data_IF_596982730126
#
_entry.id   IF_596982730126
#
_cell.length_a   1.000
_cell.length_b   1.000
_cell.length_c   1.000
_cell.angle_alpha   90.00
_cell.angle_beta   90.00
_cell.angle_gamma   90.00
#
_symmetry.space_group_name_H-M   'P 1'
#
loop_
_entity.id
_entity.type
_entity.pdbx_description
1 polymer ?
#
# COMPACT_ATOMS: atom_id res chain seq x y z
N UNK A 1 -10.79 18.59 6.12
CA UNK A 1 -11.94 18.98 5.31
C UNK A 1 -11.59 19.57 3.85
N UNK A 2 -11.14 18.63 3.06
CA UNK A 2 -11.02 18.78 1.07
C UNK A 2 -12.20 19.43 0.82
N UNK A 3 -12.06 21.06 0.35
CA UNK A 3 -13.12 21.44 -0.24
C UNK A 3 -12.79 21.35 -2.00
N UNK A 4 -14.39 20.38 -2.26
CA UNK A 4 -14.73 20.31 -3.62
C UNK A 4 -14.30 21.54 -4.51
N UNK A 5 -13.91 21.41 -5.47
CA UNK A 5 -13.88 23.15 -6.41
C UNK A 5 -14.35 22.58 -7.33
N UNK A 6 -15.67 23.34 -7.52
CA UNK A 6 -16.77 23.02 -8.31
C UNK A 6 -16.28 24.70 -9.24
N UNK A 7 -15.27 24.25 -10.20
CA UNK A 7 -15.66 25.28 -11.64
C UNK A 7 -14.00 24.47 -12.30
N UNK A 8 -14.82 24.51 -13.80
CA UNK A 8 -13.83 24.50 -15.38
C UNK A 8 -12.45 23.62 -14.95
N UNK A 9 -12.97 22.56 -15.52
CA UNK A 9 -11.70 22.10 -15.96
C UNK A 9 -10.58 21.19 -15.19
N UNK A 10 -10.07 20.44 -14.87
CA UNK A 10 -9.02 19.81 -14.14
C UNK A 10 -8.05 19.29 -14.58
N UNK A 11 -7.14 19.74 -14.63
CA UNK A 11 -5.84 19.03 -15.39
C UNK A 11 -5.59 17.49 -14.62
N UNK A 12 -5.24 17.76 -13.40
CA UNK A 12 -5.02 16.26 -12.57
C UNK A 12 -6.31 15.71 -12.46
N UNK A 13 -6.11 14.06 -12.61
CA UNK A 13 -7.66 13.52 -11.70
C UNK A 13 -6.92 12.63 -10.72
N UNK A 14 -8.00 11.84 -9.86
CA UNK A 14 -7.77 10.74 -9.05
C UNK A 14 -8.74 10.23 -8.82
N UNK A 15 -9.08 8.80 -9.21
CA UNK A 15 -10.52 8.07 -9.65
C UNK A 15 -9.55 7.22 -8.25
N UNK A 16 -10.75 7.25 -6.97
CA UNK A 16 -10.62 6.31 -6.19
C UNK A 16 -10.74 4.69 -6.84
N UNK A 17 -10.32 3.77 -6.13
CA UNK A 17 -10.61 2.20 -6.40
C UNK A 17 -12.03 2.10 -5.00
N UNK A 18 -12.22 1.17 -4.79
CA UNK A 18 -13.70 0.71 -3.65
C UNK A 18 -13.77 2.01 -2.09
N UNK A 19 -12.49 2.69 -2.37
CA UNK A 19 -11.98 3.36 -0.70
C UNK A 19 -12.08 4.11 -1.05
N UNK A 20 -12.19 5.39 -0.65
CA UNK A 20 -12.20 7.17 -0.49
C UNK A 20 -11.24 7.84 0.04
N UNK A 21 -11.02 9.10 -0.40
CA UNK A 21 -9.92 9.75 -0.42
C UNK A 21 -9.32 10.15 1.22
N UNK A 22 -10.00 9.61 2.21
CA UNK A 22 -9.84 9.76 3.56
C UNK A 22 -9.80 7.96 4.39
N UNK A 23 -9.40 7.40 3.59
CA UNK A 23 -9.10 5.99 3.53
C UNK A 23 -8.53 5.95 5.22
N UNK A 24 -7.18 6.49 5.76
CA UNK A 24 -6.13 6.53 6.28
C UNK A 24 -4.87 5.85 5.47
N UNK A 25 -4.69 5.48 4.68
CA UNK A 25 -4.31 4.68 3.46
C UNK A 25 -3.51 5.19 2.28
N UNK A 26 -3.84 3.86 0.84
CA UNK A 26 -3.53 3.65 -0.08
C UNK A 26 -4.16 5.63 -0.64
N UNK A 27 -5.76 5.48 -0.90
CA UNK A 27 -6.28 6.29 -1.70
C UNK A 27 -5.77 7.80 -1.58
N UNK A 28 -5.88 8.36 -0.01
CA UNK A 28 -5.57 9.34 1.00
C UNK A 28 -4.06 9.47 0.44
N UNK A 29 -3.29 8.84 0.84
CA UNK A 29 -2.04 9.00 0.21
C UNK A 29 -1.17 8.93 -1.10
N UNK A 30 -1.86 8.28 -2.22
CA UNK A 30 -1.86 8.86 -3.54
C UNK A 30 -2.49 9.90 -3.81
N UNK A 31 -3.73 10.19 -3.37
CA UNK A 31 -4.27 12.05 -3.72
C UNK A 31 -3.34 13.03 -2.78
N UNK A 32 -3.04 12.76 -1.38
CA UNK A 32 -2.14 13.73 -0.89
C UNK A 32 -0.40 14.00 -1.86
N UNK A 33 0.20 12.96 -2.78
CA UNK A 33 0.86 13.19 -3.41
C UNK A 33 0.55 14.33 -4.51
N UNK A 34 -1.08 13.73 -5.14
CA UNK A 34 -1.15 14.10 -6.31
C UNK A 34 -1.28 15.68 -5.83
N UNK A 35 -1.89 16.12 -4.81
CA UNK A 35 -2.32 17.22 -4.22
C UNK A 35 -1.44 18.69 -4.34
N UNK A 36 -0.36 17.73 -3.19
CA UNK A 36 0.77 18.38 -2.94
C UNK A 36 1.63 19.04 -4.13
N UNK A 37 1.57 18.13 -5.43
CA UNK A 37 2.42 18.48 -6.82
C UNK A 37 1.43 19.61 -7.61
N UNK A 38 -0.03 19.51 -7.69
CA UNK A 38 -0.69 20.48 -7.80
C UNK A 38 -0.35 21.73 -7.37
N UNK A 39 -0.61 21.62 -6.61
CA UNK A 39 -0.57 23.04 -5.50
C UNK A 39 0.65 23.96 -5.62
N UNK A 40 1.64 23.00 -6.07
CA UNK A 40 3.27 23.62 -5.89
C UNK A 40 3.49 24.29 -7.11
N UNK A 41 2.63 23.42 -8.55
CA UNK A 41 2.58 23.92 -9.83
C UNK A 41 1.79 24.83 -10.17
N UNK A 42 0.49 25.16 -9.46
CA UNK A 42 -0.37 26.25 -9.88
C UNK A 42 -1.47 25.57 -10.65
N UNK A 43 -1.42 23.88 -10.67
CA UNK A 43 -2.33 23.03 -11.06
C UNK A 43 -3.43 23.10 -10.74
N UNK A 44 -5.14 22.73 -11.23
CA UNK A 44 -5.92 22.50 -10.84
C UNK A 44 -6.36 20.82 -10.93
N UNK A 45 -6.93 20.37 -9.82
CA UNK A 45 -6.98 19.00 -9.52
C UNK A 45 -8.96 18.69 -8.71
N UNK A 46 -8.75 17.36 -8.94
CA UNK A 46 -9.90 16.75 -8.56
C UNK A 46 -9.75 15.35 -8.37
N UNK A 47 -10.80 14.93 -7.54
CA UNK A 47 -11.25 13.76 -7.73
C UNK A 47 -12.79 13.02 -7.88
N UNK A 48 -12.16 11.64 -8.42
CA UNK A 48 -13.58 11.26 -8.96
C UNK A 48 -13.46 9.37 -7.89
N UNK A 49 -14.89 9.40 -7.53
CA UNK A 49 -15.36 8.02 -6.76
C UNK A 49 -16.36 7.26 -7.95
N UNK A 50 -15.92 6.15 -8.08
CA UNK A 50 -16.55 5.39 -9.11
C UNK A 50 -18.22 5.06 -7.80
N UNK A 51 -19.59 4.54 -9.02
CA UNK A 51 -20.71 3.93 -8.13
C UNK A 51 -20.74 2.97 -7.58
N UNK A 52 -20.20 1.90 -8.16
CA UNK A 52 -19.97 0.94 -6.97
C UNK A 52 -18.50 0.40 -7.80
N UNK A 53 -18.38 -1.15 -7.05
CA UNK A 53 -17.16 -1.85 -7.50
C UNK A 53 -17.20 -2.61 -8.55
N UNK A 54 -17.21 -1.97 -9.41
CA UNK A 54 -16.92 -2.63 -10.64
C UNK A 54 -15.82 -1.59 -12.03
N UNK A 55 -15.28 -2.82 -12.94
CA UNK A 55 -14.31 -1.68 -13.76
C UNK A 55 -15.41 -1.25 -14.85
N UNK A 56 -16.44 -1.03 -14.91
CA UNK A 56 -17.66 -0.45 -15.73
C UNK A 56 -17.74 0.79 -15.35
N UNK A 57 -17.75 0.86 -13.99
CA UNK A 57 -17.94 2.59 -12.78
C UNK A 57 -17.14 3.00 -13.00
N UNK A 58 -14.97 2.82 -12.69
CA UNK A 58 -14.04 3.15 -12.79
C UNK A 58 -13.66 3.58 -13.79
N UNK A 59 -13.70 2.97 -14.94
CA UNK A 59 -14.34 2.94 -16.28
C UNK A 59 -14.85 4.87 -16.56
N UNK A 60 -16.33 4.77 -16.31
CA UNK A 60 -17.35 5.55 -16.13
C UNK A 60 -16.45 7.01 -15.62
N UNK A 61 -16.18 6.76 -14.49
CA UNK A 61 -15.24 8.04 -13.83
C UNK A 61 -14.15 8.47 -14.63
N UNK A 62 -13.12 7.85 -15.14
CA UNK A 62 -11.98 8.01 -15.95
C UNK A 62 -12.67 8.88 -17.18
N UNK A 63 -13.53 8.50 -17.58
CA UNK A 63 -13.99 8.98 -18.32
C UNK A 63 -14.61 10.58 -18.29
N UNK A 64 -15.84 10.89 -17.24
CA UNK A 64 -16.10 12.12 -16.62
C UNK A 64 -14.97 12.90 -16.28
N UNK A 65 -13.76 12.38 -15.76
CA UNK A 65 -12.44 12.81 -15.64
C UNK A 65 -12.26 13.99 -16.46
N UNK A 66 -11.75 13.07 -17.87
CA UNK A 66 -11.32 13.48 -19.32
C UNK A 66 -12.24 14.40 -20.19
N UNK A 67 -13.87 14.36 -19.90
CA UNK A 67 -14.62 15.18 -20.26
C UNK A 67 -14.37 16.79 -19.31
N UNK A 68 -13.80 16.58 -18.00
CA UNK A 68 -13.77 17.70 -17.24
C UNK A 68 -12.25 18.17 -17.57
N UNK A 69 -11.72 17.43 -18.62
CA UNK A 69 -10.32 18.12 -18.46
C UNK A 69 -9.00 17.88 -18.34
N UNK A 70 -9.18 16.75 -17.53
CA UNK A 70 -7.95 15.77 -16.82
C UNK A 70 -7.30 16.02 -18.18
N UNK A 71 -5.82 16.04 -18.09
CA UNK A 71 -4.99 15.38 -18.59
C UNK A 71 -4.15 14.48 -18.24
N UNK A 72 -3.96 14.19 -16.60
CA UNK A 72 -3.50 13.30 -16.20
C UNK A 72 -4.21 12.45 -15.43
N UNK A 73 -4.40 11.23 -15.10
CA UNK A 73 -5.34 10.48 -14.24
C UNK A 73 -4.29 9.45 -13.48
N UNK A 74 -4.29 9.62 -12.08
CA UNK A 74 -3.79 9.01 -10.94
C UNK A 74 -5.11 7.75 -10.95
N UNK A 75 -4.27 6.80 -10.93
CA UNK A 75 -5.02 5.46 -10.78
C UNK A 75 -4.63 4.28 -9.48
N UNK A 76 -5.10 4.81 -8.07
CA UNK A 76 -4.15 3.52 -7.13
C UNK A 76 -4.82 2.59 -7.32
N UNK A 77 -4.83 1.27 -7.41
CA UNK A 77 -4.59 0.17 -7.49
C UNK A 77 -4.95 -0.89 -8.07
N UNK A 78 -4.35 -2.07 -7.72
CA UNK A 78 -5.15 -3.77 -8.21
C UNK A 78 -6.19 -3.48 -9.27
N UNK A 79 -6.97 -2.77 -8.12
CA UNK A 79 -8.54 -2.85 -9.55
C UNK A 79 -8.60 -1.48 -10.80
N UNK A 80 -7.81 -1.72 -11.04
CA UNK A 80 -7.56 -0.65 -12.35
C UNK A 80 -6.78 -1.09 -13.86
N UNK A 81 -6.32 -1.95 -12.89
CA UNK A 81 -5.47 -2.81 -14.12
C UNK A 81 -6.24 -3.06 -15.52
N UNK A 82 -7.80 -3.62 -15.81
CA UNK A 82 -8.19 -3.79 -16.40
C UNK A 82 -8.76 -2.61 -16.94
N UNK A 83 -9.30 -1.35 -16.06
CA UNK A 83 -10.07 -0.25 -16.37
C UNK A 83 -8.88 0.92 -17.11
N UNK A 84 -7.54 0.76 -16.96
CA UNK A 84 -6.98 1.73 -17.55
C UNK A 84 -6.56 0.61 -19.19
N UNK A 85 -6.37 -0.68 -18.98
CA UNK A 85 -6.04 -1.82 -20.15
C UNK A 85 -7.23 -0.91 -21.05
N UNK A 86 -8.24 -0.68 -21.18
CA UNK A 86 -9.41 -0.09 -21.98
C UNK A 86 -9.30 1.32 -22.18
N UNK A 87 -8.89 2.45 -21.17
CA UNK A 87 -9.35 3.28 -21.63
C UNK A 87 -7.99 3.80 -22.22
N UNK A 88 -6.66 3.78 -21.92
CA UNK A 88 -5.31 4.43 -22.22
C UNK A 88 -5.05 4.29 -23.78
N UNK A 89 -5.86 3.89 -24.78
CA UNK A 89 -5.76 3.38 -26.00
C UNK A 89 -7.24 4.77 -26.38
N UNK A 90 -8.09 4.70 -25.86
CA UNK A 90 -9.48 5.52 -25.90
C UNK A 90 -8.71 6.66 -25.80
N UNK A 91 -7.81 7.09 -25.40
CA UNK A 91 -7.21 8.90 -24.48
C UNK A 91 -5.67 8.84 -25.09
N UNK A 92 -5.11 8.26 -26.11
CA UNK A 92 -4.10 8.30 -26.23
C UNK A 92 -3.31 9.94 -25.98
N UNK A 93 -4.35 11.07 -25.98
CA UNK A 93 -3.39 12.12 -25.26
C UNK A 93 -3.87 12.51 -23.55
N UNK A 94 -3.93 11.53 -23.28
CA UNK A 94 -4.02 11.52 -21.50
C UNK A 94 -3.32 10.93 -20.76
N UNK A 95 -2.28 11.17 -20.03
CA UNK A 95 -1.60 10.34 -19.34
C UNK A 95 -1.79 9.43 -18.01
N UNK A 96 -1.83 8.15 -17.63
CA UNK A 96 -2.40 7.50 -16.85
C UNK A 96 -1.08 7.18 -15.78
N UNK A 97 -1.21 7.05 -14.65
CA UNK A 97 -0.26 6.75 -13.73
C UNK A 97 -1.14 5.50 -13.07
N UNK A 98 -0.78 4.42 -12.65
CA UNK A 98 -1.09 3.31 -12.48
C UNK A 98 -0.43 3.09 -11.18
N UNK A 99 -1.06 3.12 -9.97
CA UNK A 99 0.15 2.25 -9.00
C UNK A 99 -0.83 1.09 -8.39
N UNK A 100 0.46 -0.01 -8.24
CA UNK A 100 -0.08 -1.08 -7.42
C UNK A 100 -0.41 -2.29 -8.87
N UNK A 101 0.16 -1.79 -10.12
CA UNK A 101 -0.85 -2.41 -11.29
C UNK A 101 -0.13 -2.42 -12.93
N UNK A 102 -0.57 -3.54 -13.00
CA UNK A 102 0.24 -3.73 -14.36
C UNK A 102 -1.46 -3.50 -15.68
N UNK A 103 -1.77 -2.57 -16.61
CA UNK A 103 -2.34 -3.31 -17.15
C UNK A 103 -2.93 -4.17 -18.04
N UNK A 104 -3.99 -5.20 -18.31
CA UNK A 104 -4.39 -6.00 -18.90
C UNK A 104 -5.62 -6.35 -19.15
N UNK A 105 -6.31 -7.25 -20.17
CA UNK A 105 -7.45 -7.78 -20.60
C UNK A 105 -8.39 -8.51 -19.18
N UNK A 106 -9.59 -8.26 -19.26
CA UNK A 106 -10.42 -8.53 -18.13
C UNK A 106 -10.12 -10.25 -17.58
N UNK A 107 -9.57 -11.06 -19.12
CA UNK A 107 -9.04 -12.63 -18.87
C UNK A 107 -7.52 -13.28 -18.54
N UNK A 108 -7.11 -11.93 -18.67
CA UNK A 108 -5.30 -12.01 -18.38
C UNK A 108 -4.60 -12.94 -19.38
N UNK A 109 -5.42 -12.29 -20.84
CA UNK A 109 -4.80 -13.23 -22.01
C UNK A 109 -3.87 -12.06 -22.32
N UNK A 110 -4.28 -10.61 -22.58
CA UNK A 110 -2.67 -9.62 -22.75
C UNK A 110 -2.27 -9.02 -21.72
N UNK A 111 -1.17 -8.36 -21.80
CA UNK A 111 -0.54 -7.41 -20.80
C UNK A 111 -0.38 -5.93 -22.00
N UNK A 112 -1.05 -5.11 -21.43
CA UNK A 112 -0.68 -4.22 -22.69
C UNK A 112 0.07 -2.79 -21.82
N UNK A 113 1.20 -2.03 -21.85
CA UNK A 113 1.00 -0.61 -20.59
C UNK A 113 1.16 0.64 -22.02
N UNK A 114 0.64 1.20 -22.54
CA UNK A 114 0.55 2.10 -23.45
C UNK A 114 1.56 3.37 -23.46
N UNK A 115 2.19 4.07 -24.28
CA UNK A 115 2.95 5.40 -24.11
C UNK A 115 2.28 5.93 -23.15
N UNK A 116 1.37 6.56 -23.49
CA UNK A 116 0.69 7.23 -22.23
C UNK A 116 0.13 6.54 -20.80
N UNK A 117 0.90 5.68 -20.46
CA UNK A 117 0.70 4.73 -19.41
C UNK A 117 1.90 4.82 -18.30
N UNK A 118 2.40 5.19 -17.36
CA UNK A 118 3.38 4.90 -16.53
C UNK A 118 2.78 3.47 -15.23
N UNK A 119 3.35 2.84 -14.83
CA UNK A 119 3.37 1.81 -13.69
C UNK A 119 4.24 1.94 -12.70
N UNK A 120 3.53 1.39 -11.37
CA UNK A 120 4.50 1.97 -10.23
C UNK A 120 3.93 0.79 -9.57
N UNK A 121 4.82 -0.37 -9.53
CA UNK A 121 4.86 -1.54 -8.87
C UNK A 121 5.62 -1.33 -7.12
N UNK A 122 5.43 -2.11 -6.32
CA UNK A 122 6.49 -1.46 -4.79
C UNK A 122 6.62 -2.87 -4.23
N UNK A 123 8.33 -2.80 -3.92
CA UNK A 123 8.65 -3.89 -3.10
C UNK A 123 7.86 -3.94 -1.50
N UNK A 124 7.01 -4.05 -1.63
CA UNK A 124 5.60 -4.54 -0.06
C UNK A 124 6.39 -5.41 0.55
N UNK A 125 7.25 -6.55 -0.20
CA UNK A 125 7.79 -7.72 1.00
C UNK A 125 8.84 -7.67 1.67
N UNK A 126 9.39 -6.51 0.94
CA UNK A 126 10.39 -5.24 2.09
C UNK A 126 10.17 -4.37 3.43
N UNK A 127 8.95 -4.22 2.88
CA UNK A 127 8.28 -3.34 4.23
C UNK A 127 7.72 -4.43 5.08
N UNK A 128 6.85 -5.16 4.88
CA UNK A 128 6.31 -6.48 5.42
C UNK A 128 7.49 -6.92 6.60
N UNK A 129 8.44 -7.41 5.80
CA UNK A 129 9.95 -8.06 6.55
C UNK A 129 10.06 -7.35 7.56
N UNK A 130 10.10 -6.15 7.31
CA UNK A 130 11.20 -4.80 8.50
C UNK A 130 9.84 -5.12 9.72
N UNK A 131 8.80 -5.14 9.47
CA UNK A 131 7.38 -4.73 10.13
C UNK A 131 7.78 -6.41 10.78
N UNK A 132 7.82 -7.22 10.30
CA UNK A 132 7.62 -8.70 11.39
C UNK A 132 9.25 -9.19 11.83
N UNK A 133 10.13 -8.38 11.43
CA UNK A 133 11.43 -8.43 11.71
C UNK A 133 11.36 -7.47 12.87
N UNK A 134 11.05 -6.47 13.24
CA UNK A 134 10.56 -5.35 14.28
C UNK A 134 9.89 -6.09 15.14
N UNK A 135 8.85 -6.61 14.93
CA UNK A 135 7.65 -7.07 16.29
C UNK A 135 8.30 -7.98 16.89
N UNK A 136 9.11 -8.68 16.69
CA UNK A 136 9.82 -10.29 17.12
C UNK A 136 11.16 -9.50 18.09
N UNK A 137 11.94 -8.60 17.11
CA UNK A 137 12.88 -8.16 17.77
C UNK A 137 12.17 -7.46 19.04
N UNK A 138 11.39 -6.85 19.00
CA UNK A 138 10.18 -6.16 19.94
C UNK A 138 10.29 -6.80 21.41
N UNK A 139 9.85 -8.81 20.64
CA UNK A 139 10.11 -9.64 21.82
C UNK A 139 8.38 -10.34 21.93
N UNK A 140 7.65 -9.76 21.00
CA UNK A 140 6.12 -10.05 20.27
C UNK A 140 6.17 -11.64 19.99
N UNK A 141 5.30 -12.68 20.11
CA UNK A 141 5.91 -14.22 19.48
C UNK A 141 4.39 -14.37 19.25
N UNK A 142 3.08 -13.38 19.52
CA UNK A 142 2.20 -13.92 19.12
C UNK A 142 1.72 -12.88 18.25
N UNK A 143 2.13 -13.44 16.68
CA UNK A 143 1.57 -12.47 15.69
C UNK A 143 0.62 -12.85 15.17
N UNK A 144 -0.28 -11.33 14.54
CA UNK A 144 -1.52 -12.07 13.56
C UNK A 144 -1.11 -10.84 12.13
N UNK A 145 -1.28 -11.52 10.96
CA UNK A 145 -1.43 -10.61 9.75
C UNK A 145 -3.13 -10.36 9.51
N UNK A 146 -3.63 -9.55 9.28
CA UNK A 146 -4.94 -9.57 8.58
C UNK A 146 -4.94 -8.02 7.43
N UNK A 147 -4.86 -9.31 6.28
CA UNK A 147 -4.83 -8.20 4.79
C UNK A 147 -6.21 -8.17 4.59
N UNK A 148 -6.14 -7.67 3.82
CA UNK A 148 -7.98 -6.64 2.74
C UNK A 148 -8.16 -7.53 2.15
N UNK A 149 -8.05 -7.10 0.75
CA UNK A 149 -8.37 -8.64 -0.16
C UNK A 149 -6.86 -9.32 -0.45
N UNK A 150 -6.91 -10.80 -0.74
CA UNK A 150 -5.80 -11.24 -1.24
C UNK A 150 -5.26 -10.53 -3.22
N UNK A 151 -4.88 -9.83 -2.98
CA UNK A 151 -4.02 -9.15 -4.15
C UNK A 151 -2.71 -8.81 -3.89
N UNK A 152 -2.21 -9.09 -5.11
CA UNK A 152 -0.18 -9.24 -5.22
C UNK A 152 0.69 -8.63 -3.78
N UNK A 153 0.27 -7.25 -4.21
CA UNK A 153 0.41 -6.49 -3.16
C UNK A 153 0.37 -7.06 -1.74
N UNK A 154 -0.91 -6.62 -1.05
CA UNK A 154 -1.31 -7.52 0.20
C UNK A 154 -0.81 -8.46 0.16
N UNK A 155 -0.46 -9.38 -0.55
CA UNK A 155 0.15 -11.17 -0.49
C UNK A 155 1.33 -10.80 0.01
N UNK A 156 2.43 -9.86 -1.23
CA UNK A 156 3.91 -9.59 -0.64
C UNK A 156 4.09 -8.87 0.84
N UNK A 157 3.00 -8.17 1.05
CA UNK A 157 3.09 -7.52 2.52
C UNK A 157 3.25 -8.67 3.88
N UNK A 158 2.41 -9.12 3.54
CA UNK A 158 2.24 -10.75 4.37
C UNK A 158 3.02 -11.60 4.52
N UNK A 159 3.79 -11.91 3.31
CA UNK A 159 4.82 -12.85 2.86
C UNK A 159 5.80 -12.59 3.34
N UNK A 160 6.18 -10.91 3.38
CA UNK A 160 6.99 -10.55 4.17
C UNK A 160 7.02 -10.49 5.20
N UNK A 161 6.19 -10.61 6.24
CA UNK A 161 6.18 -10.25 7.32
C UNK A 161 6.28 -11.16 8.10
N UNK A 162 5.93 -12.84 7.08
CA UNK A 162 6.34 -14.05 7.47
C UNK A 162 7.60 -13.85 7.70
N UNK A 163 7.88 -13.83 6.81
CA UNK A 163 10.36 -14.27 6.47
C UNK A 163 11.02 -12.98 7.46
N UNK A 164 10.50 -11.99 7.68
CA UNK A 164 11.21 -11.17 8.32
C UNK A 164 10.93 -11.45 9.79
N UNK A 165 9.45 -12.03 10.58
CA UNK A 165 9.34 -12.18 11.82
C UNK A 165 10.29 -13.49 11.92
N UNK A 166 10.36 -14.65 11.01
CA UNK A 166 11.41 -15.74 11.22
C UNK A 166 12.69 -15.54 10.65
N UNK A 167 13.37 -14.37 10.24
CA UNK A 167 14.39 -14.21 10.27
C UNK A 167 15.12 -13.31 11.78
N UNK A 168 14.30 -12.61 12.60
CA UNK A 168 14.73 -12.69 13.86
C UNK A 168 13.93 -13.68 14.59
N UNK A 169 12.89 -14.24 14.89
CA UNK A 169 13.01 -15.41 15.52
C UNK A 169 13.73 -16.45 15.49
N UNK A 170 15.04 -16.89 14.36
CA UNK A 170 15.82 -17.42 13.80
C UNK A 170 17.34 -16.71 14.95
N UNK A 171 17.62 -15.26 14.88
CA UNK A 171 18.78 -14.60 15.35
C UNK A 171 18.47 -15.13 16.74
N UNK A 172 17.44 -14.53 16.86
CA UNK A 172 16.92 -14.74 18.82
C UNK A 172 17.22 -15.92 19.49
N UNK A 173 16.80 -17.29 18.28
CA UNK A 173 17.00 -18.53 19.23
C UNK A 173 15.24 -18.61 19.64
N UNK A 174 14.46 -17.62 19.12
CA UNK A 174 13.00 -18.31 19.94
C UNK A 174 12.13 -18.76 18.30
N UNK A 175 10.98 -19.19 19.08
CA UNK A 175 9.81 -19.68 18.20
C UNK A 175 8.63 -18.45 18.19
N UNK A 176 8.22 -18.22 17.04
CA UNK A 176 6.95 -17.30 17.13
C UNK A 176 5.73 -18.08 16.12
N UNK A 177 4.52 -17.31 16.34
CA UNK A 177 3.15 -17.97 15.53
C UNK A 177 2.55 -16.25 14.75
N UNK A 178 2.38 -16.90 13.23
CA UNK A 178 1.38 -15.97 12.83
C UNK A 178 0.57 -16.84 12.25
N UNK A 179 -0.86 -16.12 13.20
CA UNK A 179 -1.99 -16.03 12.36
C UNK A 179 -2.50 -15.40 11.19
N UNK A 180 -2.22 -16.25 10.06
CA UNK A 180 -2.82 -15.15 8.88
C UNK A 180 -4.23 -15.27 8.32
N UNK A 181 -4.76 -13.77 7.55
CA UNK A 181 -6.15 -13.86 7.13
C UNK A 181 -6.36 -13.13 6.02
N UNK A 182 -7.34 -13.33 5.26
CA UNK A 182 -7.65 -12.20 4.64
C UNK A 182 -9.32 -11.89 4.66
N UNK A 183 -9.44 -10.66 4.77
CA UNK A 183 -10.99 -10.22 5.56
C UNK A 183 -11.88 -10.42 3.97
N UNK A 184 -11.55 -9.93 2.87
CA UNK A 184 -11.84 -9.99 1.46
C UNK A 184 -12.77 -8.34 1.24
N UNK A 185 -11.96 -7.60 2.14
CA UNK A 185 -12.81 -5.93 1.90
C UNK A 185 -11.47 -5.27 2.59
N UNK A 186 -11.17 -3.96 1.65
CA UNK A 186 -10.81 -2.89 2.24
C UNK A 186 -11.47 -2.13 3.05
N UNK A 187 -13.03 -2.12 3.34
CA UNK A 187 -13.57 -1.31 4.11
C UNK A 187 -13.57 -2.07 5.72
N UNK A 188 -14.22 -0.78 6.98
CA UNK A 188 -13.84 -1.68 7.79
C UNK A 188 -15.49 -2.16 8.10
N UNK A 189 -15.39 -3.08 9.35
CA UNK A 189 -16.79 -3.85 9.22
C UNK A 189 -16.61 -4.54 10.75
N UNK A 190 -17.68 -4.98 11.39
CA UNK A 190 -18.11 -5.24 13.12
C UNK A 190 -17.19 -6.89 12.76
N UNK A 191 -17.60 -7.42 11.25
CA UNK A 191 -17.18 -8.97 11.35
C UNK A 191 -15.12 -8.77 11.51
N UNK A 192 -14.52 -7.90 10.66
CA UNK A 192 -13.03 -7.69 10.82
C UNK A 192 -12.80 -7.42 12.18
N UNK A 193 -13.53 -6.60 13.17
CA UNK A 193 -13.42 -6.27 14.64
C UNK A 193 -13.35 -7.60 15.62
N UNK A 194 -14.86 -7.97 15.27
CA UNK A 194 -15.06 -9.39 15.90
C UNK A 194 -13.69 -10.50 15.22
N UNK A 195 -13.03 -10.60 14.07
CA UNK A 195 -12.23 -11.50 14.39
C UNK A 195 -10.70 -11.10 14.89
N UNK A 196 -10.38 -9.63 14.82
CA UNK A 196 -9.40 -9.50 15.18
C UNK A 196 -9.59 -9.43 16.95
N UNK A 197 -10.68 -8.81 17.24
CA UNK A 197 -10.68 -9.48 19.02
C UNK A 197 -10.76 -10.60 19.44
N UNK A 198 -11.40 -11.70 18.85
CA UNK A 198 -10.61 -13.41 18.74
C UNK A 198 -9.75 -13.41 19.03
N UNK A 199 -9.13 -12.95 18.26
CA UNK A 199 -7.27 -13.20 18.23
C UNK A 199 -6.71 -12.78 19.33
N UNK A 200 -6.98 -11.33 20.14
CA UNK A 200 -6.36 -10.54 20.98
C UNK A 200 -6.92 -11.45 22.09
N UNK A 201 -7.97 -12.01 22.22
CA UNK A 201 -8.51 -12.76 23.45
C UNK A 201 -7.53 -14.36 23.84
N UNK A 202 -7.01 -14.68 22.04
CA UNK A 202 -6.60 -16.31 22.25
C UNK A 202 -5.34 -15.69 22.59
N UNK A 203 -4.63 -14.75 22.81
CA UNK A 203 -3.39 -14.36 23.01
C UNK A 203 -2.66 -13.47 21.94
N UNK A 204 -2.89 -13.46 20.55
CA UNK A 204 -2.53 -12.59 19.49
C UNK A 204 -1.76 -11.17 20.48
N UNK A 205 -0.60 -10.83 19.92
CA UNK A 205 0.03 -9.45 20.81
C UNK A 205 -0.29 -8.64 19.69
N UNK A 206 -0.04 -8.62 18.45
CA UNK A 206 0.45 -7.96 17.24
C UNK A 206 -0.57 -7.91 15.92
N UNK A 207 -1.07 -7.14 15.50
CA UNK A 207 -1.42 -7.49 14.01
C UNK A 207 -1.33 -6.28 13.49
N UNK A 208 -0.77 -7.19 12.38
CA UNK A 208 -0.25 -6.08 11.04
C UNK A 208 -1.82 -6.10 10.38
N UNK A 209 -2.19 -5.03 10.31
CA UNK A 209 -3.46 -4.38 9.40
C UNK A 209 -3.26 -4.07 8.34
N UNK A 210 -3.02 -4.70 7.32
CA UNK A 210 -2.81 -4.29 5.68
C UNK A 210 -4.16 -4.38 5.07
N UNK A 211 -4.48 -3.36 4.87
CA UNK A 211 -5.66 -3.28 3.63
C UNK A 211 -6.88 -1.76 4.04
N UNK A 212 -6.00 -0.72 3.79
CA UNK A 212 -6.79 0.51 3.64
C UNK A 212 -7.51 0.90 5.14
N UNK A 213 -9.22 0.82 4.85
CA UNK A 213 -10.00 1.34 6.24
C UNK A 213 -10.36 0.09 7.16
N UNK A 214 -9.64 -1.06 6.52
CA UNK A 214 -10.13 -2.13 7.90
C UNK A 214 -9.44 -2.02 9.26
N UNK A 215 -8.39 -0.84 9.16
CA UNK A 215 -7.00 -0.47 9.88
C UNK A 215 -8.12 0.15 11.56
N UNK A 216 -9.03 0.49 11.25
CA UNK A 216 -9.88 1.38 12.30
C UNK A 216 -10.82 0.38 12.81
N UNK A 217 -11.33 -1.31 12.27
CA UNK A 217 -11.89 -2.51 12.91
C UNK A 217 -10.85 -2.67 13.76
N UNK A 218 -9.52 -2.96 13.36
CA UNK A 218 -8.63 -3.85 14.22
C UNK A 218 -8.17 -2.91 15.38
N UNK A 219 -8.04 -1.57 14.60
CA UNK A 219 -7.48 -0.96 15.77
C UNK A 219 -8.34 -0.73 17.23
N UNK A 220 -10.06 -0.28 16.67
CA UNK A 220 -10.81 -0.68 17.83
C UNK A 220 -11.09 -1.91 18.84
N UNK A 221 -10.53 -2.91 17.76
CA UNK A 221 -10.53 -4.20 19.17
C UNK A 221 -9.52 -4.49 19.62
N UNK A 222 -8.03 -3.82 19.16
CA UNK A 222 -6.40 -3.85 20.02
C UNK A 222 -6.93 -2.48 20.93
N UNK A 223 -7.84 -1.81 21.12
CA UNK A 223 -7.77 -0.97 22.32
C UNK A 223 -8.61 -1.41 23.34
N UNK A 224 -9.89 -2.56 22.81
CA UNK A 224 -10.85 -3.15 23.77
C UNK A 224 -10.29 -3.82 24.55
N UNK A 225 -9.26 -5.31 23.46
CA UNK A 225 -8.45 -6.17 23.93
C UNK A 225 -7.38 -5.93 24.65
N UNK A 226 -6.24 -5.07 24.50
CA UNK A 226 -5.14 -4.48 24.83
C UNK A 226 -3.80 -4.64 24.34
N UNK A 227 -4.48 -4.91 22.96
CA UNK A 227 -3.21 -5.50 22.03
C UNK A 227 -2.76 -4.45 21.02
N UNK A 228 -1.87 -4.75 20.16
CA UNK A 228 -0.91 -3.84 19.52
C UNK A 228 -1.04 -3.78 18.21
N UNK A 229 -1.17 -2.99 17.10
CA UNK A 229 -1.37 -2.81 15.79
C UNK A 229 -0.36 -2.34 14.53
N UNK A 230 0.24 -3.25 14.05
CA UNK A 230 1.55 -2.29 13.18
C UNK A 230 0.44 -1.67 11.69
N UNK A 231 0.34 -0.41 11.51
CA UNK A 231 -0.14 -0.13 10.02
C UNK A 231 0.46 -0.31 8.78
N UNK A 232 -0.32 0.32 8.01
CA UNK A 232 0.48 0.04 6.25
C UNK A 232 -0.09 1.38 5.44
N UNK A 233 1.16 1.22 4.25
CA UNK A 233 0.75 2.52 3.06
C UNK A 233 1.33 3.66 4.31
N UNK A 234 0.78 4.31 4.60
CA UNK A 234 1.10 5.79 5.62
C UNK A 234 1.80 5.52 7.08
N UNK A 235 2.22 6.42 7.70
CA UNK A 235 2.49 6.53 9.16
C UNK A 235 1.16 6.44 10.04
N UNK A 236 0.71 5.39 10.38
CA UNK A 236 -0.14 5.29 10.74
C UNK A 236 -0.44 5.98 12.56
N UNK A 237 0.24 5.93 12.73
CA UNK A 237 0.73 6.54 14.55
C UNK A 237 -0.24 7.21 15.26
N UNK A 238 -0.98 8.16 14.26
CA UNK A 238 -2.04 9.24 15.08
C UNK A 238 -3.47 8.44 14.75
N UNK A 239 -3.73 7.66 14.27
CA UNK A 239 -5.24 7.13 14.57
C UNK A 239 -5.35 6.29 16.15
N UNK A 240 -4.04 5.68 16.82
CA UNK A 240 -4.03 5.49 18.18
C UNK A 240 -2.81 4.58 18.63
N UNK A 241 -2.65 5.29 20.06
CA UNK A 241 -1.44 4.58 20.45
C UNK A 241 -1.10 3.12 20.74
N UNK A 242 -2.22 2.26 20.25
CA UNK A 242 -1.65 0.99 20.19
C UNK A 242 -1.14 0.08 18.85
N UNK A 243 -0.90 2.00 18.02
CA UNK A 243 -0.09 1.23 16.66
C UNK A 243 1.14 1.78 16.66
N UNK A 244 2.10 0.67 16.80
CA UNK A 244 3.44 0.79 17.41
C UNK A 244 4.20 1.07 15.91
N UNK A 245 4.01 1.02 15.09
CA UNK A 245 4.78 1.20 13.65
C UNK A 245 3.68 1.17 12.19
N UNK A 246 4.07 1.28 11.32
CA UNK A 246 3.51 1.24 9.90
C UNK A 246 4.91 0.43 8.64
N UNK A 247 4.08 -0.69 7.99
CA UNK A 247 4.64 -1.04 6.83
C UNK A 247 4.80 0.20 5.89
N UNK A 248 5.27 1.17 5.29
CA UNK A 248 5.39 2.10 4.88
C UNK A 248 5.59 1.92 3.41
N UNK A 249 4.81 2.70 2.35
CA UNK A 249 5.01 2.99 0.94
C UNK A 249 5.00 4.21 0.83
N UNK A 250 5.74 5.04 0.17
CA UNK A 250 6.12 6.21 -0.05
C UNK A 250 5.81 6.45 -1.09
N UNK A 251 3.66 6.44 -1.26
CA UNK A 251 2.99 6.90 -2.32
C UNK A 251 3.17 8.39 -2.16
N UNK A 252 3.28 9.11 -1.83
CA UNK A 252 2.91 10.48 -2.15
C UNK A 252 4.10 11.02 -2.92
N UNK A 253 5.74 10.62 -2.12
CA UNK A 253 6.66 11.05 -2.96
C UNK A 253 7.01 10.33 -4.78
N UNK A 254 6.61 9.21 -4.88
CA UNK A 254 6.13 8.47 -6.37
C UNK A 254 5.43 9.02 -7.15
N UNK A 255 4.24 9.23 -6.39
CA UNK A 255 3.60 10.22 -7.58
C UNK A 255 3.90 11.40 -7.79
N UNK A 256 4.39 12.61 -6.78
CA UNK A 256 5.13 13.58 -7.11
C UNK A 256 6.46 12.90 -7.76
N UNK A 257 6.91 12.79 -7.91
CA UNK A 257 8.02 12.28 -8.73
C UNK A 257 8.03 12.00 -10.05
N UNK A 258 6.94 11.02 -10.13
CA UNK A 258 6.24 10.46 -11.59
C UNK A 258 5.62 12.18 -12.23
N UNK A 259 4.77 12.96 -12.13
CA UNK A 259 3.99 13.94 -12.33
C UNK A 259 5.31 14.94 -12.41
N UNK A 260 6.54 14.72 -11.74
CA UNK A 260 7.11 15.77 -12.37
C UNK A 260 7.61 15.58 -13.33
N UNK A 261 8.48 14.52 -13.47
CA UNK A 261 8.83 13.42 -14.81
C UNK A 261 8.02 13.73 -16.01
N UNK A 262 6.76 13.70 -15.62
CA UNK A 262 5.75 13.97 -16.95
C UNK A 262 5.78 15.56 -17.44
N UNK A 263 5.80 16.47 -15.89
CA UNK A 263 5.79 17.73 -16.46
C UNK A 263 6.90 18.60 -17.09
N UNK A 264 8.13 17.97 -16.94
CA UNK A 264 9.62 18.71 -16.74
C UNK A 264 10.09 18.19 -18.69
N UNK A 265 9.04 17.11 -19.05
CA UNK A 265 9.38 16.29 -20.45
C UNK A 265 8.10 17.17 -21.69
N UNK A 266 7.29 18.18 -20.45
CA UNK A 266 6.66 18.97 -21.18
C UNK A 266 5.03 18.16 -21.70
N UNK A 267 4.39 17.29 -20.36
CA UNK A 267 3.18 17.07 -20.93
C UNK A 267 3.05 15.76 -21.01
N UNK A 268 4.39 14.66 -21.30
CA UNK A 268 4.33 13.84 -22.06
C UNK A 268 5.13 12.51 -21.18
N UNK A 269 5.55 10.90 -21.36
CA UNK A 269 5.71 10.76 -20.50
C UNK A 269 7.40 10.66 -20.95
N UNK A 270 8.35 10.65 -19.93
CA UNK A 270 9.98 10.23 -20.50
C UNK A 270 10.24 9.03 -21.25
N UNK A 271 11.10 8.70 -22.07
CA UNK A 271 11.46 7.47 -22.29
C UNK A 271 11.31 5.81 -21.51
N UNK A 272 12.31 6.64 -20.66
CA UNK A 272 12.17 5.78 -19.42
C UNK A 272 11.25 5.52 -18.33
N UNK A 273 10.24 6.50 -18.52
CA UNK A 273 8.36 5.89 -17.97
C UNK A 273 7.46 5.62 -18.96
N UNK A 274 7.44 5.87 -20.27
CA UNK A 274 6.48 5.52 -21.49
C UNK A 274 5.94 4.82 -21.39
N UNK A 275 5.00 3.72 -21.09
CA UNK A 275 4.62 2.17 -21.61
C UNK A 275 5.58 1.35 -20.23
N UNK A 276 6.60 1.81 -19.46
CA UNK A 276 7.33 1.30 -18.35
C UNK A 276 6.43 0.94 -17.20
N UNK A 277 6.81 -0.35 -16.56
CA UNK A 277 6.43 -0.40 -14.77
C UNK A 277 7.99 -0.29 -14.02
N UNK A 278 7.81 0.71 -13.27
CA UNK A 278 9.07 1.22 -12.44
C UNK A 278 8.61 0.05 -11.03
N UNK A 279 9.40 -0.96 -10.21
CA UNK A 279 9.40 -1.35 -9.06
C UNK A 279 10.41 -0.73 -8.13
N UNK A 280 9.87 0.10 -6.97
CA UNK A 280 10.31 1.03 -6.17
C UNK A 280 10.00 0.08 -4.78
N UNK A 281 11.54 0.31 -4.24
CA UNK A 281 11.89 -0.75 -2.65
C UNK A 281 12.97 0.14 -1.65
N UNK A 282 13.18 -0.74 -1.15
CA UNK A 282 14.44 0.19 -0.19
C UNK A 282 15.58 1.34 -0.98
N UNK A 283 15.81 0.16 -2.16
CA UNK A 283 17.01 0.75 -2.70
C UNK A 283 16.82 2.32 -3.24
N UNK A 284 15.51 2.33 -3.45
CA UNK A 284 15.02 4.12 -3.75
C UNK A 284 13.97 4.41 -3.00
N UNK A 285 14.14 4.15 -1.40
CA UNK A 285 13.88 5.07 0.02
C UNK A 285 11.98 4.80 -0.24
N UNK A 286 11.97 3.93 -1.12
CA UNK A 286 10.37 3.89 -1.06
C UNK A 286 9.44 3.34 -0.25
N UNK A 287 10.11 2.17 0.27
CA UNK A 287 9.20 1.04 1.90
C UNK A 287 10.34 1.32 3.00
N UNK A 288 9.32 0.98 3.94
CA UNK A 288 10.29 1.07 5.69
C UNK A 288 9.53 1.23 6.45
N UNK A 289 9.99 1.23 7.45
CA UNK A 289 8.90 1.71 8.81
C UNK A 289 9.24 3.37 9.16
N UNK A 290 8.40 3.91 9.64
CA UNK A 290 8.65 5.14 10.13
C UNK A 290 9.28 5.61 11.34
N UNK A 291 10.98 6.31 11.36
CA UNK A 291 11.74 6.40 11.81
C UNK A 291 11.33 7.64 12.95
N UNK A 292 10.42 8.58 12.85
CA UNK A 292 10.08 9.94 14.19
C UNK A 292 10.15 9.17 15.69
N UNK A 293 10.25 9.98 15.82
CA UNK A 293 10.38 9.67 17.66
C UNK A 293 8.76 9.61 17.84
N UNK A 294 7.96 10.24 17.45
CA UNK A 294 6.63 10.21 18.03
C UNK A 294 5.73 8.74 17.42
N UNK A 295 6.58 8.37 16.20
CA UNK A 295 6.10 6.81 15.26
C UNK A 295 6.58 5.68 15.88
N UNK A 296 7.87 5.67 16.30
CA UNK A 296 8.67 4.97 16.78
C UNK A 296 8.62 3.94 18.14
N UNK A 297 7.69 3.44 18.56
CA UNK A 297 6.74 3.00 19.68
C UNK A 297 7.54 1.64 20.33
N UNK A 298 9.02 1.05 19.60
CA UNK A 298 9.06 -0.23 19.68
C UNK A 298 10.21 0.38 21.36
N UNK A 299 10.53 -0.71 22.32
CA UNK A 299 11.69 -0.17 23.33
C UNK A 299 12.62 -1.17 23.35
N UNK A 300 12.95 -2.04 22.83
CA UNK A 300 14.01 -3.61 23.05
C UNK A 300 14.33 -3.05 21.11
N UNK A 301 13.80 -2.76 20.23
CA UNK A 301 14.27 -2.99 18.74
C UNK A 301 14.29 -1.66 18.59
N UNK A 302 15.98 -1.12 18.31
CA UNK A 302 15.93 0.71 18.44
C UNK A 302 16.23 0.82 16.66
N UNK A 303 16.16 2.40 16.42
CA UNK A 303 16.10 2.93 15.88
C UNK A 303 17.29 2.80 14.79
N UNK A 304 18.73 2.24 15.38
CA UNK A 304 20.11 2.37 15.01
C UNK A 304 19.75 0.89 14.38
N UNK A 305 19.56 -0.64 15.10
CA UNK A 305 19.43 -1.55 14.49
C UNK A 305 18.58 -1.47 13.40
N UNK A 306 17.35 -0.78 13.05
CA UNK A 306 16.75 -0.87 11.88
C UNK A 306 17.23 -0.53 10.96
N UNK A 307 18.09 0.58 10.93
CA UNK A 307 19.09 1.64 9.73
C UNK A 307 19.78 0.44 9.57
N UNK A 308 20.45 -0.25 10.19
CA UNK A 308 21.77 -1.39 10.04
C UNK A 308 20.67 -2.59 9.11
N UNK A 309 19.87 -2.91 9.69
CA UNK A 309 18.76 -4.21 9.17
C UNK A 309 17.88 -3.80 7.53
N UNK A 310 17.98 -2.29 7.38
CA UNK A 310 17.41 -1.28 6.46
C UNK A 310 18.52 -1.24 4.74
N UNK A 311 19.80 -0.68 5.77
CA UNK A 311 21.15 -0.60 4.78
C UNK A 311 21.40 -2.21 3.95
N UNK A 312 21.25 -3.10 4.93
CA UNK A 312 21.40 -4.68 4.22
C UNK A 312 20.39 -5.12 3.19
N UNK A 313 19.33 -4.68 3.42
CA UNK A 313 18.21 -4.65 2.11
C UNK A 313 17.90 -4.36 1.22
N UNK A 314 18.78 -3.04 1.31
CA UNK A 314 18.56 -1.73 0.66
C UNK A 314 20.17 -1.94 -0.09
N UNK A 315 21.16 -2.53 0.12
CA UNK A 315 22.24 -3.26 -0.57
C UNK A 315 21.92 -4.40 -1.31
N UNK A 316 20.75 -5.13 -1.05
CA UNK A 316 21.04 -6.71 -1.51
C UNK A 316 21.33 -7.57 -0.66
N UNK A 317 21.96 -7.10 0.37
CA UNK A 317 22.78 -8.00 1.21
C UNK A 317 21.55 -9.39 1.70
N UNK A 318 20.53 -8.80 2.43
CA UNK A 318 19.35 -9.52 2.57
C UNK A 318 18.17 -9.65 1.22
N UNK A 319 17.62 -10.70 0.62
CA UNK A 319 17.29 -10.88 -0.41
C UNK A 319 15.79 -10.94 0.74
N UNK A 320 14.65 -11.09 -0.12
CA UNK A 320 13.62 -11.34 0.19
C UNK A 320 13.05 -11.63 -0.80
N UNK A 321 12.11 -12.60 -0.73
CA UNK A 321 11.14 -13.30 -1.70
C UNK A 321 9.88 -12.68 -1.75
N UNK A 322 9.27 -12.23 -3.35
CA UNK A 322 8.45 -11.67 -4.13
C UNK A 322 7.33 -12.38 -4.25
N UNK A 323 7.27 -13.81 -3.94
CA UNK A 323 6.75 -15.19 -4.37
C UNK A 323 5.65 -14.56 -3.89
N UNK A 324 4.32 -15.11 -4.80
CA UNK A 324 2.63 -14.70 -4.34
C UNK A 324 2.09 -16.29 -4.25
N UNK A 325 2.69 -17.20 -4.69
CA UNK A 325 1.92 -18.46 -4.89
C UNK A 325 2.01 -19.00 -4.03
N UNK A 326 2.81 -19.09 -2.54
CA UNK A 326 2.83 -20.10 -2.02
C UNK A 326 3.07 -19.26 -1.00
N UNK A 327 2.81 -19.85 0.62
CA UNK A 327 3.53 -19.53 1.67
C UNK A 327 4.87 -19.81 2.02
N UNK A 328 5.53 -18.35 2.38
CA UNK A 328 7.02 -19.08 2.50
C UNK A 328 7.38 -19.97 3.31
N UNK A 329 8.64 -20.63 3.06
CA UNK A 329 8.90 -21.61 4.31
C UNK A 329 9.67 -21.35 5.40
N UNK A 330 9.50 -21.64 6.88
CA UNK A 330 9.79 -21.24 8.18
C UNK A 330 10.50 -21.75 8.59
N UNK A 331 11.43 -21.38 9.50
CA UNK A 331 12.09 -22.09 10.33
C UNK A 331 11.94 -22.50 11.83
N UNK A 332 11.82 -20.89 12.05
CA UNK A 332 10.95 -20.16 13.73
C UNK A 332 9.60 -20.40 14.03
N UNK A 333 8.92 -19.98 12.40
CA UNK A 333 7.67 -19.24 12.85
C UNK A 333 6.36 -20.09 12.45
N UNK A 334 5.37 -20.62 13.02
CA UNK A 334 4.26 -21.48 12.94
C UNK A 334 3.68 -20.49 12.08
N UNK A 335 3.07 -20.99 11.08
CA UNK A 335 1.92 -20.26 10.28
C UNK A 335 0.35 -21.11 10.70
N UNK A 336 -0.67 -20.21 11.35
CA UNK A 336 -1.98 -20.35 11.26
C UNK A 336 -2.40 -19.50 10.30
N UNK A 337 -2.88 -20.53 8.65
CA UNK A 337 -3.42 -19.87 7.75
C UNK A 337 -5.00 -20.36 7.76
N UNK A 338 -5.27 -19.46 8.25
CA UNK A 338 -6.73 -19.14 7.82
C UNK A 338 -7.80 -18.75 7.05
N UNK A 339 -6.69 -18.55 5.71
CA UNK A 339 -7.75 -17.96 4.30
C UNK A 339 -8.60 -18.81 4.06
#
# INVERSE_FOLDING_TARGET
MYKRQEEEGHELALVTDVGNIDDQSFNQSSYEGMVAFAEENGLTYAYYRPSEDSTDARVESMRAAVENGAKVIVCPGYLFEDSVYLVQDEYPDVNFLLLDGEPHSADYAEYKTAANTHCILYREEQAGFFAGYAAVKEGYTELGFAGGMAVPAVIRFGYGFIQGADAAAQELGVNANVKFWFADSFAPSDDIKTKAASWYTEGTEVIFSCGGGICTSIIAAAEEGGGKVIGVDSDQYYLSDVVITSAMKDLPTSVQLSLAALYDNGGTWPEDYAGVTQTLGAAENCVGLPTADHSWRFENFTIDEYNELYAKVQSGEIEISNATDALPETVNVTVDDQT
#
